data_IF_996161702953
#
_entry.id   IF_996161702953
#
_cell.length_a   1.000
_cell.length_b   1.000
_cell.length_c   1.000
_cell.angle_alpha   90.00
_cell.angle_beta   90.00
_cell.angle_gamma   90.00
#
_symmetry.space_group_name_H-M   'P 1'
#
loop_
_entity.id
_entity.type
_entity.pdbx_description
1 polymer ?
#
# COMPACT_ATOMS: atom_id res chain seq x y z
N UNK A 1 -4.51 -22.15 -6.53
CA UNK A 1 -5.47 -21.11 -6.47
C UNK A 1 -5.56 -19.97 -5.66
N UNK A 2 -5.43 -18.69 -6.30
CA UNK A 2 -5.76 -17.81 -4.67
C UNK A 2 -7.07 -17.09 -5.35
N UNK A 3 -7.80 -16.64 -3.82
CA UNK A 3 -9.23 -16.02 -4.40
C UNK A 3 -9.28 -14.90 -5.53
N UNK A 4 -7.89 -14.28 -5.69
CA UNK A 4 -7.94 -12.61 -6.39
C UNK A 4 -8.22 -13.67 -7.91
N UNK A 5 -7.32 -14.32 -8.26
CA UNK A 5 -7.26 -15.76 -9.75
C UNK A 5 -9.16 -15.44 -9.79
N UNK A 6 -9.42 -16.06 -9.12
CA UNK A 6 -10.93 -16.54 -8.86
C UNK A 6 -11.78 -15.13 -9.86
N UNK A 7 -11.81 -14.49 -9.04
CA UNK A 7 -12.61 -12.77 -8.65
C UNK A 7 -12.22 -12.50 -10.01
N UNK A 8 -10.43 -12.11 -10.36
CA UNK A 8 -10.35 -11.84 -11.91
C UNK A 8 -10.74 -12.86 -13.04
N UNK A 9 -11.33 -13.66 -13.16
CA UNK A 9 -11.64 -14.82 -14.21
C UNK A 9 -12.87 -14.78 -14.21
N UNK A 10 -13.83 -14.41 -13.22
CA UNK A 10 -15.03 -14.16 -13.10
C UNK A 10 -15.67 -13.42 -13.37
N UNK A 11 -14.94 -11.64 -12.85
CA UNK A 11 -15.16 -10.52 -13.20
C UNK A 11 -13.92 -9.68 -13.70
N UNK A 12 -13.61 -10.04 -14.64
CA UNK A 12 -12.75 -9.62 -15.97
C UNK A 12 -12.40 -7.78 -15.84
N UNK A 13 -13.56 -7.40 -15.47
CA UNK A 13 -13.55 -5.47 -15.63
C UNK A 13 -13.75 -5.25 -13.68
N UNK A 14 -13.70 -6.14 -13.19
CA UNK A 14 -13.64 -5.67 -11.47
C UNK A 14 -12.51 -5.35 -11.29
N UNK A 15 -12.14 -4.16 -10.85
CA UNK A 15 -10.96 -3.43 -10.06
C UNK A 15 -10.87 -3.85 -8.69
N UNK A 16 -10.44 -5.26 -8.36
CA UNK A 16 -9.96 -5.82 -7.13
C UNK A 16 -9.24 -4.82 -6.63
N UNK A 17 -9.72 -4.20 -5.55
CA UNK A 17 -9.61 -3.38 -4.86
C UNK A 17 -8.79 -4.37 -3.43
N UNK A 18 -8.00 -4.85 -3.40
CA UNK A 18 -7.33 -5.55 -1.47
C UNK A 18 -7.35 -3.87 -1.02
N UNK A 19 -8.18 -3.96 -0.20
CA UNK A 19 -8.55 -2.64 -0.05
C UNK A 19 -7.47 -2.34 1.02
N UNK A 20 -7.17 -1.11 0.42
CA UNK A 20 -5.82 -0.89 0.73
C UNK A 20 -5.62 -0.05 2.71
N UNK A 21 -7.04 -0.16 3.35
CA UNK A 21 -7.22 -0.49 4.40
C UNK A 21 -6.93 -1.29 5.28
N UNK A 22 -7.23 -2.88 4.92
CA UNK A 22 -6.73 -3.91 5.12
C UNK A 22 -5.38 -4.00 5.17
N UNK A 23 -4.39 -3.72 4.38
CA UNK A 23 -2.98 -3.94 3.88
C UNK A 23 -2.32 -2.82 5.40
N UNK A 24 -3.16 -1.56 5.46
CA UNK A 24 -2.59 -0.75 6.01
C UNK A 24 -2.86 -0.89 7.75
N UNK A 25 -3.82 -1.48 8.21
CA UNK A 25 -4.13 -2.02 9.23
C UNK A 25 -3.44 -3.08 9.69
N UNK A 26 -3.28 -4.28 8.67
CA UNK A 26 -1.61 -5.23 8.90
C UNK A 26 -0.71 -4.70 8.92
N UNK A 27 -0.18 -3.97 8.32
CA UNK A 27 1.07 -3.27 8.58
C UNK A 27 1.24 -2.47 10.20
N UNK A 28 0.55 -1.89 10.68
CA UNK A 28 -0.18 -1.45 11.77
C UNK A 28 0.65 -2.33 13.21
N UNK A 29 -0.21 -3.45 12.92
CA UNK A 29 -0.02 -4.86 13.64
C UNK A 29 1.42 -5.13 13.73
N UNK A 30 1.90 -5.51 12.05
CA UNK A 30 3.14 -6.59 12.23
C UNK A 30 4.69 -5.48 12.05
N UNK A 31 4.52 -4.15 11.83
CA UNK A 31 5.57 -3.24 11.48
C UNK A 31 6.76 -3.46 12.57
N UNK A 32 6.31 -3.99 13.50
CA UNK A 32 7.36 -3.73 14.87
C UNK A 32 8.20 -5.72 14.97
N UNK A 33 7.41 -6.24 13.65
CA UNK A 33 8.42 -7.34 13.55
C UNK A 33 9.83 -7.04 12.79
N UNK A 34 10.79 -8.31 13.15
CA UNK A 34 12.94 -7.91 12.73
C UNK A 34 12.50 -7.77 11.42
N UNK A 35 11.59 -8.94 10.58
CA UNK A 35 11.31 -9.04 9.42
C UNK A 35 11.06 -7.57 8.75
N UNK A 36 10.47 -6.45 9.14
CA UNK A 36 10.37 -5.44 8.70
C UNK A 36 11.40 -4.34 8.62
N UNK A 37 12.57 -4.63 9.30
CA UNK A 37 14.03 -3.72 9.81
C UNK A 37 13.15 -3.25 11.31
N UNK A 38 14.43 -2.90 11.77
CA UNK A 38 14.44 -2.09 13.11
C UNK A 38 14.45 -1.15 13.05
N UNK A 39 13.57 -0.37 14.14
CA UNK A 39 12.90 1.23 13.76
C UNK A 39 13.43 1.45 15.12
N UNK A 40 14.04 2.83 15.74
CA UNK A 40 13.10 3.37 16.95
C UNK A 40 12.27 3.10 17.23
N UNK A 41 11.80 3.96 18.44
CA UNK A 41 10.73 3.96 19.10
C UNK A 41 9.74 5.29 18.60
N UNK A 42 10.98 6.42 18.50
CA UNK A 42 10.01 7.32 18.18
C UNK A 42 9.08 7.36 16.23
N UNK A 43 10.41 6.34 15.24
CA UNK A 43 10.12 5.97 14.09
C UNK A 43 8.72 5.24 13.99
N UNK A 44 8.76 4.29 14.98
CA UNK A 44 7.35 3.30 15.05
C UNK A 44 6.13 4.37 15.22
N UNK A 45 6.14 5.26 16.04
CA UNK A 45 5.38 6.33 16.42
C UNK A 45 4.67 7.03 14.61
N UNK A 46 5.46 7.37 14.73
CA UNK A 46 5.23 8.21 12.97
C UNK A 46 4.80 7.62 11.86
N UNK A 47 5.55 6.08 11.73
CA UNK A 47 4.86 4.82 10.93
C UNK A 47 3.38 5.04 11.12
N UNK A 48 2.89 5.09 12.56
CA UNK A 48 1.48 4.56 12.95
C UNK A 48 0.82 5.84 12.53
N UNK A 49 1.00 6.94 12.72
CA UNK A 49 0.51 8.47 12.40
C UNK A 49 -0.32 8.05 10.72
N UNK A 50 1.27 7.83 10.05
CA UNK A 50 1.91 8.17 8.37
C UNK A 50 0.37 6.55 8.03
N UNK A 51 0.37 5.50 8.73
CA UNK A 51 -0.81 4.88 8.48
C UNK A 51 -2.05 4.94 8.84
N UNK A 52 -2.50 6.10 9.39
CA UNK A 52 -3.75 6.69 10.07
C UNK A 52 -3.87 7.76 9.04
N UNK A 53 -3.09 8.72 8.59
CA UNK A 53 -3.06 9.40 7.27
C UNK A 53 -3.61 8.95 6.11
N UNK A 54 -2.70 7.68 5.78
CA UNK A 54 -3.37 7.00 4.92
C UNK A 54 -4.71 6.92 4.80
N UNK A 55 -5.18 5.98 5.48
CA UNK A 55 -6.80 5.49 5.67
C UNK A 55 -7.61 6.52 5.96
N UNK A 56 -6.96 7.63 6.80
CA UNK A 56 -8.42 9.02 6.73
C UNK A 56 -8.21 9.84 5.48
N UNK A 57 -7.31 9.55 4.44
CA UNK A 57 -6.90 10.78 3.18
C UNK A 57 -8.39 10.83 2.88
N UNK A 58 -9.14 11.80 2.98
CA UNK A 58 -9.95 12.43 2.34
C UNK A 58 -9.75 12.75 0.78
N UNK A 59 -8.89 13.12 0.55
CA UNK A 59 -8.59 13.27 -0.58
C UNK A 59 -7.11 12.56 -1.70
N UNK A 60 -7.59 12.17 -2.99
CA UNK A 60 -6.69 11.17 -3.51
C UNK A 60 -4.99 12.43 -3.70
N UNK A 61 -5.28 13.13 -3.70
CA UNK A 61 -3.65 14.16 -3.49
C UNK A 61 -3.10 13.83 -1.36
N UNK A 62 -4.34 14.40 -0.47
CA UNK A 62 -3.24 13.79 0.96
C UNK A 62 -3.18 12.47 0.44
N UNK A 63 -3.57 11.58 -0.06
CA UNK A 63 -2.81 10.08 -0.26
C UNK A 63 -1.84 9.71 -0.13
N UNK A 64 -1.62 10.23 -1.89
CA UNK A 64 -0.47 10.28 -2.98
C UNK A 64 0.54 10.80 -1.91
N UNK A 65 0.42 12.01 -1.24
CA UNK A 65 1.21 12.96 -0.12
C UNK A 65 1.84 12.02 0.81
N UNK A 66 1.19 11.63 1.53
CA UNK A 66 1.49 10.21 2.50
C UNK A 66 1.92 9.06 1.92
N UNK A 67 1.36 8.47 0.76
CA UNK A 67 2.17 7.39 0.29
C UNK A 67 3.59 7.86 -0.36
N UNK A 68 4.09 8.82 -0.74
CA UNK A 68 5.01 9.93 -1.13
C UNK A 68 5.99 9.62 0.28
N UNK A 69 5.36 10.03 1.28
CA UNK A 69 6.40 10.07 2.50
C UNK A 69 7.10 8.48 3.11
N UNK A 70 5.55 7.33 2.62
CA UNK A 70 5.79 5.97 2.93
C UNK A 70 6.95 5.55 2.43
N UNK A 71 7.35 5.81 0.73
CA UNK A 71 8.21 4.89 0.04
C UNK A 71 9.38 5.87 0.04
N UNK A 72 9.22 7.07 0.62
CA UNK A 72 10.61 7.31 0.69
C UNK A 72 11.15 7.25 2.27
N UNK A 73 10.40 6.71 3.44
CA UNK A 73 10.85 6.10 4.61
C UNK A 73 11.17 4.44 4.72
N UNK A 74 10.28 3.88 3.67
CA UNK A 74 10.64 2.22 3.28
C UNK A 74 12.01 2.41 2.32
N UNK A 75 12.18 3.32 1.63
CA UNK A 75 13.81 3.14 1.07
C UNK A 75 14.58 3.73 1.64
N UNK A 76 14.23 4.71 2.79
CA UNK A 76 15.72 4.95 3.61
C UNK A 76 16.34 3.82 4.60
N UNK A 77 15.12 3.07 4.59
CA UNK A 77 16.00 1.90 5.29
C UNK A 77 16.10 0.50 5.07
N UNK A 78 16.02 -0.04 3.20
CA UNK A 78 16.39 -0.54 2.98
C UNK A 78 14.98 -1.75 2.89
N UNK A 79 13.66 -1.31 3.41
CA UNK A 79 13.09 -2.43 3.47
C UNK A 79 11.94 -2.88 2.48
N UNK A 80 12.71 -3.61 1.77
CA UNK A 80 12.19 -4.15 0.34
C UNK A 80 10.68 -4.79 0.86
N UNK A 81 10.32 -5.25 2.04
CA UNK A 81 8.79 -5.95 2.15
C UNK A 81 8.01 -4.80 2.17
N UNK A 82 8.09 -4.04 2.71
CA UNK A 82 6.83 -2.46 2.28
C UNK A 82 6.99 -2.49 1.29
N UNK A 83 8.07 -2.10 0.31
CA UNK A 83 8.05 -1.72 -0.51
C UNK A 83 7.70 -2.61 -2.08
N UNK A 84 7.76 -3.62 -1.83
CA UNK A 84 6.92 -5.27 -2.64
C UNK A 84 5.27 -5.29 -2.10
N UNK A 85 5.05 -4.98 -0.25
CA UNK A 85 3.95 -4.77 -0.47
C UNK A 85 2.35 -3.63 -0.72
N UNK A 86 3.70 -2.46 -1.22
CA UNK A 86 2.68 -1.35 -1.62
C UNK A 86 3.18 -1.15 -3.30
N UNK A 87 3.77 -2.16 -4.11
CA UNK A 87 3.83 -2.50 -5.17
C UNK A 87 2.66 -3.85 -5.57
N UNK A 88 3.04 -4.66 -5.02
CA UNK A 88 1.76 -5.31 -5.18
C UNK A 88 0.03 -4.72 -5.24
N UNK A 89 0.08 -3.62 -4.57
CA UNK A 89 -0.75 -2.70 -4.62
C UNK A 89 -1.49 -1.89 -5.46
N UNK A 90 -0.14 -1.44 -6.01
CA UNK A 90 -0.22 -0.02 -6.48
C UNK A 90 0.35 -0.83 -8.60
N UNK A 91 1.15 -1.77 -8.88
CA UNK A 91 1.30 -2.39 -10.27
C UNK A 91 -0.21 -3.00 -10.24
N UNK A 92 -1.14 -2.91 -9.76
CA UNK A 92 -2.24 -3.02 -10.57
C UNK A 92 -3.01 -1.60 -10.81
N UNK A 93 -2.92 -0.74 -10.26
CA UNK A 93 -3.60 0.72 -10.70
C UNK A 93 -2.84 1.50 -11.57
N UNK A 94 -1.46 1.27 -12.12
CA UNK A 94 -0.85 1.67 -13.32
C UNK A 94 -0.80 0.98 -14.70
N UNK A 95 -1.55 -0.42 -14.73
CA UNK A 95 -2.00 -0.90 -15.65
C UNK A 95 -3.65 -0.88 -16.01
N UNK A 96 -4.01 -0.06 -15.13
CA UNK A 96 -5.70 0.30 -15.63
C UNK A 96 -5.70 2.03 -16.38
N UNK A 97 -4.77 3.00 -16.02
CA UNK A 97 -4.77 4.22 -16.75
C UNK A 97 -3.70 3.80 -18.10
N UNK A 98 -3.44 2.98 -18.24
CA UNK A 98 -3.14 2.79 -19.40
C UNK A 98 -3.77 2.14 -20.54
N UNK A 99 -5.53 2.08 -19.86
CA UNK A 99 -6.55 1.63 -20.84
C UNK A 99 -7.86 3.02 -20.98
N UNK A 100 -7.94 4.06 -20.58
CA UNK A 100 -8.59 5.08 -20.66
C UNK A 100 -7.76 6.20 -21.43
N UNK A 101 -7.00 5.92 -22.43
CA UNK A 101 -6.70 6.81 -23.45
C UNK A 101 -7.22 6.56 -24.12
N UNK A 102 -8.00 5.65 -25.15
CA UNK A 102 -8.48 5.10 -25.92
C UNK A 102 -10.21 5.33 -25.69
N UNK A 103 -10.49 6.35 -25.70
CA UNK A 103 -12.07 6.42 -26.85
C UNK A 103 -12.46 8.32 -26.61
#
# INVERSE_FOLDING_TARGET
>A
MNEISVIIDVFPNATVLLAIFHLLKYLRTVIRETRFGRYAGSEYHSMRYLFANLVDASTEMEYQQNMSVLKKFACGHDNKLIMELLSQQLGRFEGDTALSKQY
#
